data_IF_714147068260
#
_entry.id   IF_714147068260
#
_cell.length_a   1.000
_cell.length_b   1.000
_cell.length_c   1.000
_cell.angle_alpha   90.00
_cell.angle_beta   90.00
_cell.angle_gamma   90.00
#
_symmetry.space_group_name_H-M   'P 1'
#
loop_
_entity.id
_entity.type
_entity.pdbx_description
1 polymer ?
#
# COMPACT_ATOMS: atom_id res chain seq x y z
N UNK A 1 -14.56 -9.37 18.90
CA UNK A 1 -13.21 -8.35 18.85
C UNK A 1 -14.12 -7.06 19.48
N UNK A 2 -13.81 -5.97 20.89
CA UNK A 2 -14.33 -5.42 21.10
C UNK A 2 -14.16 -4.31 20.45
N UNK A 3 -14.95 -2.99 20.24
CA UNK A 3 -14.57 -2.04 19.42
C UNK A 3 -13.48 -1.47 19.71
N UNK A 4 -12.87 -1.28 20.86
CA UNK A 4 -11.73 -0.30 21.37
C UNK A 4 -10.52 -1.03 20.88
N UNK A 5 -11.09 -2.43 20.38
CA UNK A 5 -9.36 -3.05 19.74
C UNK A 5 -8.97 -2.52 18.86
N UNK A 6 -10.29 -2.74 17.78
CA UNK A 6 -10.08 -2.27 16.70
C UNK A 6 -10.06 -1.02 16.05
N UNK A 7 -10.07 -0.09 16.81
CA UNK A 7 -9.92 1.47 17.35
C UNK A 7 -8.15 1.44 17.15
N UNK A 8 -7.54 1.00 18.33
CA UNK A 8 -6.66 0.72 18.89
C UNK A 8 -5.37 0.36 17.85
N UNK A 9 -5.71 -1.03 16.83
CA UNK A 9 -5.39 -2.05 15.61
C UNK A 9 -5.34 -0.20 14.46
N UNK A 10 -6.49 -0.38 14.43
CA UNK A 10 -5.91 1.23 12.85
C UNK A 10 -5.37 2.24 13.10
N UNK A 11 -5.35 2.96 14.68
CA UNK A 11 -4.41 3.70 15.21
C UNK A 11 -2.90 3.54 15.41
N UNK A 12 -2.66 2.21 15.73
CA UNK A 12 -1.18 1.29 15.53
C UNK A 12 -0.88 1.63 13.78
N UNK A 13 -1.85 0.62 13.08
CA UNK A 13 -1.35 0.68 11.50
C UNK A 13 -1.18 2.13 11.11
N UNK A 14 -2.24 3.26 11.43
CA UNK A 14 -1.56 4.48 11.05
C UNK A 14 -0.32 5.18 11.58
N UNK A 15 -0.30 4.83 12.78
CA UNK A 15 1.03 5.45 13.24
C UNK A 15 2.43 4.84 12.41
N UNK A 16 2.37 3.38 12.22
CA UNK A 16 3.23 2.90 11.41
C UNK A 16 3.37 3.06 10.22
N UNK A 17 2.35 3.79 9.37
CA UNK A 17 2.46 4.33 7.69
C UNK A 17 2.96 5.53 8.11
N UNK A 18 2.53 6.07 8.88
CA UNK A 18 3.07 8.03 9.18
C UNK A 18 4.49 7.99 9.48
N UNK A 19 5.38 6.74 10.56
CA UNK A 19 6.13 6.28 10.70
C UNK A 19 7.40 6.25 9.35
N UNK A 20 6.58 5.80 8.84
CA UNK A 20 7.49 4.82 7.32
C UNK A 20 7.64 6.25 6.42
N UNK A 21 7.25 7.05 5.98
CA UNK A 21 7.16 8.83 5.69
C UNK A 21 8.83 9.40 5.49
N UNK A 22 9.49 8.59 6.35
CA UNK A 22 11.05 9.30 6.43
C UNK A 22 11.75 9.88 5.58
N UNK A 23 11.23 11.08 5.71
CA UNK A 23 11.99 11.60 4.26
C UNK A 23 13.33 11.14 3.40
N UNK A 24 13.77 10.43 2.75
CA UNK A 24 14.67 10.25 1.85
C UNK A 24 15.64 11.56 2.11
N UNK A 25 16.63 11.50 2.44
CA UNK A 25 18.15 12.56 2.63
C UNK A 25 18.17 13.26 1.20
N UNK A 26 18.26 14.55 1.00
CA UNK A 26 19.00 15.71 0.09
C UNK A 26 17.81 16.02 -1.03
N UNK A 27 17.78 17.11 -1.48
CA UNK A 27 18.14 18.33 -1.70
C UNK A 27 16.76 19.47 -2.23
N UNK A 28 16.86 20.76 -1.97
CA UNK A 28 15.80 21.25 -2.32
C UNK A 28 14.25 21.14 -1.56
N UNK A 29 13.86 22.02 -0.57
CA UNK A 29 13.11 21.97 -0.03
C UNK A 29 11.33 21.58 -0.55
N UNK A 30 11.38 22.29 -1.66
CA UNK A 30 10.21 22.37 -2.52
C UNK A 30 10.26 20.48 -3.39
N UNK A 31 11.03 20.26 -3.85
CA UNK A 31 11.42 19.26 -4.13
C UNK A 31 10.73 18.16 -3.28
N UNK A 32 10.82 18.02 -2.32
CA UNK A 32 10.83 17.14 -0.60
C UNK A 32 9.42 17.59 -0.23
N UNK A 33 8.93 18.60 -0.54
CA UNK A 33 7.58 18.85 -0.08
C UNK A 33 6.30 18.34 -1.23
N UNK A 34 6.96 18.32 -2.32
CA UNK A 34 5.97 18.29 -3.68
C UNK A 34 5.77 16.40 -3.86
N UNK A 35 7.14 16.05 -3.33
CA UNK A 35 6.87 14.45 -2.88
C UNK A 35 6.14 14.41 -1.88
N UNK A 36 5.83 14.89 -1.08
CA UNK A 36 5.29 14.60 0.43
C UNK A 36 4.14 14.55 0.15
N UNK A 37 3.97 15.80 -0.26
CA UNK A 37 2.22 16.02 -0.95
C UNK A 37 1.61 15.14 -1.79
N UNK A 38 2.39 14.92 -2.57
CA UNK A 38 2.35 13.82 -4.11
C UNK A 38 2.03 12.15 -3.61
N UNK A 39 2.41 11.74 -2.64
CA UNK A 39 2.93 10.57 -1.84
C UNK A 39 1.82 10.22 -0.67
N UNK A 40 1.49 11.04 0.12
CA UNK A 40 0.11 11.35 0.70
C UNK A 40 -0.81 11.89 0.31
N UNK A 41 -1.22 12.59 -1.00
CA UNK A 41 -2.23 12.45 -1.98
C UNK A 41 -2.39 11.14 -2.89
N UNK A 42 -1.70 10.69 -3.41
CA UNK A 42 -1.87 9.47 -3.44
C UNK A 42 -2.52 8.26 -2.50
N UNK A 43 -1.89 8.60 -1.55
CA UNK A 43 -2.29 7.36 -0.26
C UNK A 43 -3.48 7.39 -0.10
N UNK A 44 -4.09 8.66 -0.03
CA UNK A 44 -5.47 8.90 0.70
C UNK A 44 -6.34 8.05 -0.15
N UNK A 45 -6.25 7.83 -1.42
CA UNK A 45 -7.05 7.14 -2.56
C UNK A 45 -6.58 5.75 -2.42
N UNK A 46 -5.22 5.39 -2.70
CA UNK A 46 -5.11 4.66 -2.92
C UNK A 46 -5.16 3.70 -1.66
N UNK A 47 -5.20 3.45 -0.62
CA UNK A 47 -4.98 2.71 0.61
C UNK A 47 -6.72 2.13 0.19
N UNK A 48 -7.65 3.18 0.45
CA UNK A 48 -8.88 2.52 0.52
C UNK A 48 -9.24 1.71 -1.01
N UNK A 49 -8.66 1.95 -2.16
CA UNK A 49 -8.74 1.21 -3.19
C UNK A 49 -8.20 -0.32 -2.99
N UNK A 50 -6.89 -0.44 -2.33
CA UNK A 50 -6.07 -1.73 -2.11
C UNK A 50 -7.02 -2.55 -1.43
N UNK A 51 -7.61 -1.92 0.00
CA UNK A 51 -8.47 -2.55 0.75
C UNK A 51 -9.60 -3.07 0.46
N UNK A 52 -10.31 -2.41 -0.63
CA UNK A 52 -11.00 -2.65 -1.48
C UNK A 52 -10.99 -4.32 -2.30
N UNK A 53 -9.56 -4.19 -2.94
CA UNK A 53 -9.28 -5.22 -3.50
C UNK A 53 -8.93 -6.48 -2.94
N UNK A 54 -8.44 -6.35 -1.40
CA UNK A 54 -7.86 -7.24 -0.88
C UNK A 54 -9.32 -7.65 -0.58
N UNK A 55 -10.61 -7.22 0.43
CA UNK A 55 -11.56 -7.83 0.52
C UNK A 55 -12.82 -8.68 -1.02
N UNK A 56 -12.44 -8.52 -1.64
CA UNK A 56 -12.70 -8.33 -2.79
C UNK A 56 -12.10 -10.09 -3.31
N UNK A 57 -10.76 -9.87 -2.94
CA UNK A 57 -10.27 -10.93 -3.07
C UNK A 57 -10.11 -12.16 -2.14
N UNK A 58 -10.57 -11.85 -1.05
CA UNK A 58 -10.56 -13.39 0.22
C UNK A 58 -11.48 -13.69 -0.34
N UNK A 59 -12.85 -13.02 -0.23
CA UNK A 59 -14.39 -13.12 -0.96
C UNK A 59 -13.93 -13.91 -1.94
N UNK A 60 -13.63 -14.04 -2.52
CA UNK A 60 -13.36 -14.42 -4.33
C UNK A 60 -12.68 -15.64 -4.10
N UNK A 61 -11.74 -16.01 -3.42
CA UNK A 61 -11.16 -17.02 -3.24
C UNK A 61 -11.99 -17.82 -2.47
N UNK A 62 -12.50 -17.30 -1.25
CA UNK A 62 -13.55 -18.20 -0.28
C UNK A 62 -14.99 -18.71 -1.93
N UNK A 63 -14.77 -17.92 -2.38
CA UNK A 63 -16.11 -18.64 -3.13
C UNK A 63 -15.63 -19.69 -4.34
N UNK A 64 -14.55 -19.37 -4.75
CA UNK A 64 -14.02 -19.93 -5.70
C UNK A 64 -13.21 -21.58 -5.08
N UNK A 65 -12.66 -21.64 -3.70
CA UNK A 65 -12.95 -22.84 -2.98
C UNK A 65 -13.75 -23.43 -3.08
N UNK A 66 -14.70 -22.96 -2.29
CA UNK A 66 -16.06 -24.05 -2.43
C UNK A 66 -16.51 -24.78 -3.66
N UNK A 67 -17.16 -23.88 -4.85
CA UNK A 67 -17.48 -24.31 -6.38
C UNK A 67 -16.56 -25.28 -7.07
N UNK A 68 -15.33 -24.72 -6.59
CA UNK A 68 -13.98 -25.92 -7.40
C UNK A 68 -14.12 -27.63 -6.71
N UNK A 69 -14.45 -27.57 -5.85
CA UNK A 69 -14.47 -29.07 -4.78
C UNK A 69 -13.30 -28.48 -3.71
N UNK A 70 -12.84 -27.62 -3.33
CA UNK A 70 -11.50 -27.57 -2.37
C UNK A 70 -10.19 -27.28 -3.32
N UNK A 71 -10.60 -26.75 -4.19
CA UNK A 71 -8.95 -26.66 -4.99
C UNK A 71 -8.48 -25.18 -4.55
N UNK A 72 -7.22 -26.25 -3.20
CA UNK A 72 -6.42 -25.01 -2.80
C UNK A 72 -5.87 -23.81 -3.72
N UNK A 73 -5.01 -24.49 -4.50
CA UNK A 73 -4.08 -24.06 -5.61
C UNK A 73 -4.76 -22.92 -6.09
N UNK A 74 -6.48 -23.16 -6.77
CA UNK A 74 -6.49 -21.70 -7.36
C UNK A 74 -6.70 -20.54 -6.11
N UNK A 75 -7.65 -20.81 -5.22
CA UNK A 75 -7.89 -20.11 -3.90
C UNK A 75 -6.46 -19.45 -3.47
N UNK A 76 -5.41 -19.74 -3.56
CA UNK A 76 -4.42 -19.42 -3.27
C UNK A 76 -3.93 -18.35 -4.27
N UNK A 77 -4.07 -19.12 -5.69
CA UNK A 77 -3.31 -17.73 -6.59
C UNK A 77 -4.45 -16.72 -6.51
N UNK A 78 -5.39 -16.45 -6.01
CA UNK A 78 -6.61 -15.51 -6.26
C UNK A 78 -6.23 -14.76 -5.40
N UNK A 79 -5.81 -14.97 -4.17
CA UNK A 79 -5.17 -14.33 -2.95
C UNK A 79 -3.97 -13.79 -2.97
N UNK A 80 -3.44 -14.81 -3.58
CA UNK A 80 -1.93 -13.81 -4.22
C UNK A 80 -2.16 -12.90 -4.74
N UNK A 81 -2.72 -13.13 -6.26
CA UNK A 81 -3.15 -11.78 -7.15
C UNK A 81 -3.72 -10.43 -6.27
N UNK A 82 -4.56 -10.71 -5.53
CA UNK A 82 -5.29 -9.60 -4.69
C UNK A 82 -4.41 -9.01 -3.82
N UNK A 83 -3.85 -9.66 -3.26
CA UNK A 83 -2.89 -9.11 -1.90
C UNK A 83 -1.43 -8.66 -2.27
N UNK A 84 -1.01 -9.34 -3.27
CA UNK A 84 0.59 -8.75 -3.60
C UNK A 84 0.48 -7.48 -4.05
N UNK A 85 1.89 -7.00 -3.67
CA UNK A 85 2.01 -5.88 -4.65
C UNK A 85 2.27 -4.80 -3.19
N UNK A 86 2.50 -3.46 -3.64
CA UNK A 86 3.07 -2.43 -2.78
C UNK A 86 1.21 -1.94 -1.86
N UNK A 87 1.23 -1.86 -0.74
CA UNK A 87 0.18 -1.30 0.36
C UNK A 87 0.53 0.57 0.42
N UNK A 88 1.50 1.19 0.10
CA UNK A 88 1.92 2.34 0.17
C UNK A 88 2.53 2.45 -0.85
N UNK A 89 2.32 3.57 -1.90
CA UNK A 89 2.71 4.69 -2.51
C UNK A 89 4.22 5.08 -1.67
N UNK A 90 5.27 4.84 -1.93
CA UNK A 90 6.08 5.33 -1.25
C UNK A 90 7.07 6.46 -2.16
N UNK A 91 7.93 7.53 -1.51
CA UNK A 91 8.89 8.20 -2.08
C UNK A 91 9.15 7.17 -3.47
N UNK A 92 10.00 6.17 -3.22
CA UNK A 92 10.75 5.59 -3.86
C UNK A 92 9.89 5.19 -5.05
N UNK A 93 8.86 4.59 -4.39
CA UNK A 93 7.60 3.94 -5.96
C UNK A 93 7.40 5.38 -6.45
N UNK A 94 7.42 6.46 -6.37
CA UNK A 94 6.74 7.34 -7.06
C UNK A 94 8.01 8.30 -7.72
N UNK A 95 9.02 7.72 -7.33
CA UNK A 95 10.68 8.56 -7.73
C UNK A 95 10.85 7.81 -9.33
N UNK A 96 10.45 6.13 -8.96
CA UNK A 96 10.73 5.05 -10.03
C UNK A 96 9.45 5.26 -11.29
N UNK A 97 8.36 5.63 -10.57
CA UNK A 97 7.50 5.58 -11.36
C UNK A 97 7.60 6.78 -12.11
N UNK A 98 7.95 8.14 -12.27
CA UNK A 98 7.65 9.73 -12.42
C UNK A 98 9.37 9.20 -12.79
N UNK A 99 10.39 8.12 -13.43
CA UNK A 99 11.35 8.32 -13.86
C UNK A 99 12.55 9.38 -13.00
N UNK A 100 13.60 8.07 -12.64
CA UNK A 100 14.89 8.48 -11.91
C UNK A 100 15.68 10.23 -12.23
N UNK A 101 15.64 11.18 -11.90
CA UNK A 101 16.02 12.25 -12.34
C UNK A 101 17.79 12.44 -12.08
N UNK A 102 18.51 11.62 -12.43
CA UNK A 102 20.07 11.80 -11.75
C UNK A 102 20.93 12.93 -11.29
N UNK A 103 20.36 14.12 -11.96
CA UNK A 103 21.09 15.46 -11.80
C UNK A 103 20.76 15.79 -10.59
N UNK A 104 19.58 14.69 -10.01
CA UNK A 104 19.19 15.77 -8.29
C UNK A 104 20.02 14.47 -7.39
N UNK A 105 20.63 12.99 -7.94
CA UNK A 105 21.55 12.40 -7.10
C UNK A 105 22.72 12.70 -7.60
N UNK A 106 23.92 12.91 -6.09
CA UNK A 106 25.24 13.51 -6.23
C UNK A 106 25.75 14.92 -6.51
N UNK A 107 26.18 15.72 -5.91
CA UNK A 107 27.47 15.69 -4.94
C UNK A 107 27.61 15.01 -3.79
#
# INVERSE_FOLDING_TARGET
MSKGKMALLAIALMTVALLSLRPASAEEPQAVAGMAVGVTAGNMWFLPIKAISVVMGVTAGAVSFVFSGGNAELTQQIWRDTTEGPYLITPEVAQKAVGHRPELGNK
#
